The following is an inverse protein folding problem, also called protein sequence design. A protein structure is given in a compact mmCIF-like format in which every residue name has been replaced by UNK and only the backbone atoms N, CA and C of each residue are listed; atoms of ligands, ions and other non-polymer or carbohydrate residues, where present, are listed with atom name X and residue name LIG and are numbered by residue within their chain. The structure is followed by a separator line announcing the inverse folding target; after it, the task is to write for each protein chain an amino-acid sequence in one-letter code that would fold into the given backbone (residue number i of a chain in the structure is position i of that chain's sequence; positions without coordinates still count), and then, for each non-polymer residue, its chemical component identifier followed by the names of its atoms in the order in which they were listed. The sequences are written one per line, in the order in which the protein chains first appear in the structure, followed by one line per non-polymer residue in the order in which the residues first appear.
data_IF_791694156831
#
_entry.id   IF_791694156831
#
_cell.length_a   1.000
_cell.length_b   1.000
_cell.length_c   1.000
_cell.angle_alpha   90.00
_cell.angle_beta   90.00
_cell.angle_gamma   90.00
#
_symmetry.space_group_name_H-M   'P 1'
#
loop_
_entity.id
_entity.type
_entity.pdbx_description
1 polymer ?
#
# COMPACT_ATOMS: atom_id res chain seq x y z
N UNK A 1 13.51 -32.05 9.79
CA UNK A 1 14.18 -31.15 9.60
C UNK A 1 13.58 -30.40 8.88
N UNK A 2 12.61 -29.07 8.79
CA UNK A 2 12.57 -28.17 7.82
C UNK A 2 13.31 -27.60 6.92
N UNK A 3 13.59 -28.35 5.15
CA UNK A 3 14.33 -28.11 4.37
C UNK A 3 14.56 -26.36 4.61
N UNK A 4 15.21 -26.08 5.36
CA UNK A 4 15.84 -24.65 4.95
C UNK A 4 16.13 -24.16 3.16
N UNK A 5 14.75 -23.56 2.89
CA UNK A 5 15.49 -23.14 1.46
C UNK A 5 16.06 -21.70 1.55
N UNK A 6 17.06 -22.30 0.57
CA UNK A 6 18.21 -21.13 0.38
C UNK A 6 17.52 -20.63 -0.88
N UNK A 7 17.16 -19.33 -1.11
CA UNK A 7 16.39 -18.35 -2.34
C UNK A 7 17.84 -18.22 -2.54
N UNK A 8 18.06 -17.88 -4.37
CA UNK A 8 18.98 -17.60 -5.22
C UNK A 8 18.96 -16.24 -5.89
N UNK A 9 17.44 -16.45 -6.42
CA UNK A 9 17.10 -15.58 -7.23
C UNK A 9 15.93 -14.98 -7.01
N UNK A 10 15.88 -13.96 -6.52
CA UNK A 10 14.56 -13.37 -5.87
C UNK A 10 13.93 -12.30 -6.71
N UNK A 11 12.89 -11.75 -7.17
CA UNK A 11 11.59 -11.23 -7.43
C UNK A 11 10.99 -10.76 -6.38
N UNK A 12 11.39 -8.90 -6.24
CA UNK A 12 10.32 -8.91 -5.21
C UNK A 12 9.57 -7.62 -5.68
N UNK A 13 8.13 -7.50 -6.02
CA UNK A 13 7.69 -6.35 -6.65
C UNK A 13 6.76 -5.78 -5.79
N UNK A 14 6.83 -4.60 -6.12
CA UNK A 14 6.80 -3.46 -5.38
C UNK A 14 7.71 -2.90 -4.73
N UNK A 15 9.18 -2.93 -4.63
CA UNK A 15 9.81 -2.43 -3.91
C UNK A 15 10.72 -1.03 -4.23
N UNK A 16 10.05 -0.28 -5.31
CA UNK A 16 9.99 1.26 -5.17
C UNK A 16 9.32 1.84 -4.22
N UNK A 17 8.63 1.08 -3.59
CA UNK A 17 7.75 1.42 -2.29
C UNK A 17 8.00 1.63 -0.66
N UNK A 18 7.69 1.69 -0.29
CA UNK A 18 7.47 1.91 1.32
C UNK A 18 8.15 0.45 1.53
N UNK A 19 7.52 -0.26 2.37
CA UNK A 19 8.07 -1.50 2.87
C UNK A 19 8.72 -2.25 1.92
N UNK A 20 8.80 -2.59 1.49
CA UNK A 20 9.46 -3.59 -0.07
C UNK A 20 10.75 -3.22 -0.53
N UNK A 21 11.21 -1.53 -0.13
CA UNK A 21 12.07 -1.02 -0.54
C UNK A 21 13.29 -1.71 1.06
N UNK A 22 12.61 -1.57 2.21
CA UNK A 22 13.49 -1.73 3.57
C UNK A 22 13.51 -3.10 3.37
N UNK A 23 13.42 -3.88 2.86
CA UNK A 23 12.88 -5.45 2.41
C UNK A 23 14.11 -5.77 1.45
N UNK A 24 14.16 -5.08 0.50
CA UNK A 24 14.83 -4.73 -0.24
C UNK A 24 16.52 -4.55 -0.17
N UNK A 25 16.44 -3.54 0.50
CA UNK A 25 17.61 -3.08 0.70
C UNK A 25 18.46 -3.99 1.95
N UNK A 26 17.55 -4.67 2.48
CA UNK A 26 18.09 -5.66 4.30
C UNK A 26 18.58 -7.15 3.47
N UNK A 27 18.17 -7.38 2.29
CA UNK A 27 18.29 -8.80 1.49
C UNK A 27 19.55 -8.20 0.77
N UNK A 28 19.85 -7.34 0.39
CA UNK A 28 21.19 -7.22 -0.71
C UNK A 28 22.06 -6.66 0.23
N UNK A 29 22.49 -5.91 1.34
CA UNK A 29 23.08 -5.61 2.29
C UNK A 29 23.73 -7.02 3.09
N UNK A 30 22.56 -7.98 3.98
CA UNK A 30 22.99 -8.98 4.25
C UNK A 30 23.30 -9.90 3.92
N UNK A 31 22.84 -10.23 2.36
CA UNK A 31 23.21 -11.81 1.79
C UNK A 31 23.73 -10.81 0.28
N UNK A 32 25.00 -10.80 0.34
CA UNK A 32 25.42 -10.83 -1.05
C UNK A 32 25.63 -11.85 -2.26
N UNK A 33 25.14 -12.91 -1.88
CA UNK A 33 24.77 -14.28 -2.98
C UNK A 33 23.94 -14.07 -3.33
N UNK A 34 22.90 -13.64 -2.80
CA UNK A 34 21.58 -13.27 -3.61
C UNK A 34 21.08 -12.42 -4.73
N UNK A 35 20.85 -12.87 -5.79
CA UNK A 35 20.51 -11.99 -6.37
C UNK A 35 19.00 -11.02 -6.76
N UNK A 36 19.12 -9.82 -6.37
CA UNK A 36 17.70 -9.72 -6.02
C UNK A 36 16.94 -8.68 -7.55
N UNK A 37 15.99 -9.12 -7.90
CA UNK A 37 15.28 -8.25 -8.91
C UNK A 37 13.92 -7.92 -8.68
N UNK A 38 13.76 -6.54 -8.92
CA UNK A 38 12.75 -5.61 -8.67
C UNK A 38 12.17 -5.20 -9.87
N UNK A 39 10.52 -6.05 -9.53
CA UNK A 39 9.51 -5.49 -10.66
C UNK A 39 8.67 -4.20 -9.94
N UNK A 40 8.59 -3.22 -10.37
CA UNK A 40 7.83 -2.05 -10.08
C UNK A 40 7.49 -0.83 -11.06
N UNK A 41 6.27 -0.49 -11.09
CA UNK A 41 5.70 0.20 -12.36
C UNK A 41 6.19 1.81 -12.07
N UNK A 42 6.59 2.35 -11.06
CA UNK A 42 6.92 3.21 -10.49
C UNK A 42 5.47 4.19 -10.20
N UNK A 43 4.43 3.57 -9.51
CA UNK A 43 3.15 4.42 -9.44
C UNK A 43 3.24 5.56 -8.48
N UNK A 44 2.10 6.20 -8.36
CA UNK A 44 2.65 7.68 -7.49
C UNK A 44 3.22 7.18 -5.66
N UNK A 45 3.06 6.61 -5.23
CA UNK A 45 3.51 6.07 -3.91
C UNK A 45 4.89 5.57 -4.06
N UNK A 46 5.84 5.47 -5.28
CA UNK A 46 7.01 4.37 -5.67
C UNK A 46 7.86 5.46 -5.71
N UNK A 47 9.20 5.59 -5.29
CA UNK A 47 10.72 6.40 -5.77
C UNK A 47 11.53 5.70 -6.05
N UNK A 48 12.92 5.56 -7.04
CA UNK A 48 13.78 4.79 -6.75
C UNK A 48 14.75 5.31 -6.21
N UNK A 49 14.39 6.79 -4.91
CA UNK A 49 15.36 7.47 -4.28
C UNK A 49 15.27 5.83 -3.16
N UNK A 50 14.39 5.43 -3.00
CA UNK A 50 14.00 4.17 -1.77
C UNK A 50 15.00 3.14 -1.94
N UNK A 51 15.36 2.99 -3.04
CA UNK A 51 16.34 1.62 -3.84
C UNK A 51 17.77 2.11 -3.76
N UNK A 52 18.19 3.65 -3.50
CA UNK A 52 19.21 4.32 -3.32
C UNK A 52 20.38 3.39 -2.71
N UNK A 53 20.14 3.16 -1.58
CA UNK A 53 21.32 2.12 -0.53
C UNK A 53 21.70 0.70 -1.33
N UNK A 54 20.68 -0.05 -2.37
CA UNK A 54 21.08 -1.41 -3.05
C UNK A 54 21.55 -0.83 -4.54
N UNK A 55 21.74 0.41 -5.38
CA UNK A 55 21.68 0.84 -6.62
C UNK A 55 22.95 0.08 -6.98
N UNK A 56 23.72 0.71 -6.38
CA UNK A 56 25.47 0.16 -7.05
C UNK A 56 25.82 -1.05 -7.07
N UNK A 57 24.83 -2.14 -6.06
CA UNK A 57 25.00 -3.02 -5.79
C UNK A 57 25.20 -4.32 -7.07
N UNK A 58 26.40 -5.38 -7.51
CA UNK A 58 26.04 -6.63 -8.89
C UNK A 58 24.98 -7.33 -8.47
N UNK A 59 24.58 -7.65 -7.28
CA UNK A 59 23.10 -9.06 -7.60
C UNK A 59 22.19 -7.97 -7.40
N UNK A 60 22.13 -6.58 -7.93
CA UNK A 60 20.88 -6.00 -7.96
C UNK A 60 20.36 -5.81 -9.44
N UNK A 61 19.20 -5.82 -9.56
CA UNK A 61 18.54 -5.29 -10.78
C UNK A 61 17.56 -4.76 -10.75
N UNK A 62 16.80 -3.66 -11.33
CA UNK A 62 15.61 -2.80 -11.70
C UNK A 62 15.00 -3.17 -12.94
N UNK A 63 13.35 -3.62 -12.63
CA UNK A 63 12.63 -3.44 -14.80
C UNK A 63 11.67 -2.33 -14.01
N UNK A 64 11.63 -1.51 -14.72
CA UNK A 64 10.02 -0.86 -14.23
C UNK A 64 9.30 -1.51 -15.81
N UNK A 65 8.37 -1.80 -14.47
CA UNK A 65 7.35 -2.52 -15.60
C UNK A 65 5.75 -3.20 -14.39
N UNK A 66 4.89 -3.15 -15.15
CA UNK A 66 3.24 -3.78 -14.82
C UNK A 66 3.05 -5.07 -14.08
N UNK A 67 2.97 -6.19 -12.93
CA UNK A 67 2.60 -7.43 -12.84
C UNK A 67 1.16 -7.79 -13.55
N UNK A 68 0.41 -6.68 -13.78
CA UNK A 68 -0.77 -7.15 -14.86
C UNK A 68 -0.07 -7.64 -16.28
N UNK A 69 1.36 -7.45 -16.80
CA UNK A 69 1.85 -7.69 -18.10
C UNK A 69 1.81 -9.15 -17.83
N UNK A 70 1.61 -10.29 -18.39
CA UNK A 70 1.62 -11.70 -18.21
C UNK A 70 2.92 -12.10 -19.16
N UNK A 71 3.08 -10.91 -20.28
CA UNK A 71 4.84 -11.66 -20.90
C UNK A 71 5.37 -11.18 -20.36
N UNK A 72 5.67 -10.12 -20.02
CA UNK A 72 6.55 -9.47 -18.72
C UNK A 72 6.82 -10.16 -17.66
N UNK A 73 6.21 -10.61 -16.74
CA UNK A 73 6.28 -11.60 -15.91
C UNK A 73 6.63 -12.42 -16.18
N UNK A 74 6.33 -13.74 -17.27
CA UNK A 74 6.52 -14.59 -17.39
C UNK A 74 8.35 -14.90 -17.93
N UNK A 75 8.56 -13.36 -19.00
CA UNK A 75 9.92 -13.32 -19.64
C UNK A 75 10.69 -12.77 -17.85
N UNK A 76 10.68 -12.39 -17.15
CA UNK A 76 11.27 -12.25 -16.13
C UNK A 76 11.70 -13.62 -15.33
N UNK A 77 10.55 -14.08 -14.96
CA UNK A 77 10.63 -15.11 -14.15
C UNK A 77 11.61 -16.32 -15.00
N UNK A 78 11.78 -16.52 -16.57
CA UNK A 78 13.12 -17.35 -16.98
C UNK A 78 14.00 -17.04 -17.14
N UNK A 79 14.06 -15.49 -17.61
CA UNK A 79 15.50 -14.79 -18.06
C UNK A 79 16.37 -14.59 -16.55
N UNK A 80 15.65 -14.34 -15.53
CA UNK A 80 16.38 -14.17 -14.63
C UNK A 80 16.58 -15.25 -13.55
N UNK A 81 16.04 -16.15 -14.26
CA UNK A 81 15.98 -17.39 -13.45
C UNK A 81 15.69 -17.48 -12.02
N UNK A 82 14.50 -16.68 -11.88
CA UNK A 82 13.72 -16.36 -10.56
C UNK A 82 13.18 -17.69 -9.97
N UNK A 83 13.89 -18.38 -8.54
CA UNK A 83 13.03 -19.17 -7.95
C UNK A 83 12.58 -18.74 -6.60
N UNK A 84 12.44 -17.59 -6.30
CA UNK A 84 11.77 -16.81 -5.22
C UNK A 84 10.72 -15.64 -5.72
N UNK A 85 9.76 -15.28 -5.17
CA UNK A 85 9.11 -14.54 -4.95
C UNK A 85 8.63 -13.42 -3.61
N UNK A 86 8.87 -12.70 -3.96
CA UNK A 86 8.00 -11.61 -2.52
C UNK A 86 7.04 -10.57 -3.16
N UNK A 87 6.09 -10.56 -3.06
CA UNK A 87 4.69 -10.01 -3.68
C UNK A 87 4.43 -9.14 -3.13
N UNK A 88 4.87 -7.82 -3.03
CA UNK A 88 4.49 -6.46 -1.74
C UNK A 88 3.47 -5.90 -3.34
N UNK A 89 3.41 -5.54 -4.64
CA UNK A 89 2.99 -4.93 -5.12
C UNK A 89 1.54 -4.76 -5.40
N UNK A 90 0.70 -3.71 -4.86
CA UNK A 90 -0.68 -3.21 -4.83
C UNK A 90 -0.80 -1.93 -4.97
N UNK A 91 -2.18 -1.86 -4.58
CA UNK A 91 -3.04 -0.39 -4.48
C UNK A 91 -3.49 -0.59 -2.79
N UNK A 92 -2.91 0.53 -2.47
CA UNK A 92 -3.00 0.37 -0.84
C UNK A 92 -4.03 1.56 -0.16
N UNK A 93 -4.81 2.47 -1.03
CA UNK A 93 -5.01 3.73 -0.59
C UNK A 93 -6.49 3.35 0.01
N UNK A 94 -6.76 3.13 1.34
CA UNK A 94 -8.53 3.13 1.65
C UNK A 94 -9.75 3.96 0.82
N UNK A 95 -9.11 5.27 1.24
CA UNK A 95 -9.72 6.09 0.87
C UNK A 95 -10.80 6.28 -0.55
N UNK A 96 -9.05 6.02 -1.50
CA UNK A 96 -8.96 6.27 -3.36
C UNK A 96 -9.85 4.84 -3.71
N UNK A 97 -9.36 3.45 -2.58
CA UNK A 97 -10.34 2.60 -3.11
C UNK A 97 -12.08 2.54 -3.18
N UNK A 98 -12.94 3.66 -2.36
CA UNK A 98 -14.45 4.00 -2.17
C UNK A 98 -14.43 4.57 -3.92
N UNK A 99 -13.34 5.79 -4.27
CA UNK A 99 -13.56 6.00 -5.66
C UNK A 99 -12.94 5.89 -6.73
N UNK A 100 -12.32 4.47 -6.63
CA UNK A 100 -11.98 3.53 -8.00
C UNK A 100 -11.43 2.21 -7.97
N UNK A 101 -12.51 1.53 -7.30
CA UNK A 101 -12.29 0.16 -6.85
C UNK A 101 -11.95 -0.75 -8.15
N UNK A 102 -12.21 -0.26 -9.16
CA UNK A 102 -11.55 -1.27 -10.41
C UNK A 102 -10.35 -1.14 -10.28
N UNK A 103 -9.69 -0.12 -10.21
CA UNK A 103 -7.99 -0.57 -10.02
C UNK A 103 -7.14 -1.21 -8.74
N UNK A 104 -8.03 -1.27 -7.45
CA UNK A 104 -7.62 -2.14 -7.18
C UNK A 104 -7.31 -3.68 -7.17
N UNK A 105 -8.92 -4.02 -8.03
CA UNK A 105 -9.17 -5.21 -7.94
C UNK A 105 -8.08 -5.69 -9.54
N UNK A 106 -7.88 -4.78 -10.26
CA UNK A 106 -7.17 -4.83 -11.59
C UNK A 106 -5.54 -4.92 -10.73
N UNK A 107 -4.98 -4.23 -9.98
CA UNK A 107 -3.56 -4.34 -9.37
C UNK A 107 -3.53 -5.24 -8.56
N UNK A 108 -4.28 -5.35 -7.30
CA UNK A 108 -4.64 -6.56 -6.39
C UNK A 108 -4.90 -7.70 -6.71
N UNK A 109 -5.62 -8.06 -7.21
CA UNK A 109 -6.76 -9.55 -8.07
C UNK A 109 -5.85 -9.82 -8.73
N UNK A 110 -6.21 -9.27 -10.30
CA UNK A 110 -5.47 -9.47 -11.29
C UNK A 110 -3.87 -9.57 -11.09
N UNK A 111 -3.43 -8.31 -10.60
CA UNK A 111 -2.11 -8.93 -10.94
C UNK A 111 -1.08 -10.06 -10.49
N UNK A 112 -2.10 -10.09 -8.83
CA UNK A 112 -1.23 -11.08 -8.44
C UNK A 112 -2.22 -12.88 -8.99
N UNK A 113 -3.31 -13.15 -9.97
CA UNK A 113 -3.32 -14.36 -11.07
C UNK A 113 -2.16 -13.92 -11.58
N UNK A 114 -2.09 -13.17 -12.33
CA UNK A 114 -1.14 -13.19 -13.31
C UNK A 114 0.37 -13.71 -13.14
N UNK A 115 0.78 -13.38 -11.77
CA UNK A 115 2.38 -13.72 -11.29
C UNK A 115 2.11 -15.30 -10.92
N UNK A 116 0.60 -15.65 -10.61
CA UNK A 116 0.24 -16.84 -10.26
C UNK A 116 0.53 -17.88 -11.30
N UNK A 117 0.06 -17.64 -12.41
CA UNK A 117 -0.41 -18.37 -13.43
C UNK A 117 1.00 -18.71 -13.88
N UNK A 118 2.14 -17.54 -13.99
CA UNK A 118 3.69 -17.62 -14.37
C UNK A 118 4.18 -18.30 -13.80
N UNK A 119 3.71 -18.64 -12.52
CA UNK A 119 4.85 -19.67 -11.71
C UNK A 119 4.39 -20.95 -11.81
N UNK A 120 3.16 -21.17 -12.29
CA UNK A 120 2.77 -22.63 -12.83
C UNK A 120 3.02 -23.37 -13.62
N UNK A 121 3.29 -22.04 -14.59
CA UNK A 121 3.34 -22.37 -15.94
C UNK A 121 4.73 -22.93 -16.31
N UNK A 122 6.28 -21.81 -15.06
CA UNK A 122 7.30 -22.12 -15.27
C UNK A 122 7.87 -23.47 -14.16
N UNK A 123 7.13 -23.47 -13.59
CA UNK A 123 7.52 -24.91 -12.51
C UNK A 123 8.54 -24.58 -11.50
N UNK A 124 9.47 -23.44 -11.50
CA UNK A 124 10.49 -23.25 -10.54
C UNK A 124 10.44 -22.79 -9.52
N UNK A 125 9.61 -21.95 -9.47
CA UNK A 125 9.57 -21.50 -8.03
C UNK A 125 9.29 -22.16 -6.51
N UNK A 126 10.47 -22.31 -5.83
CA UNK A 126 10.69 -23.19 -4.71
C UNK A 126 9.80 -21.87 -3.37
N UNK A 127 9.68 -20.90 -3.48
CA UNK A 127 8.83 -19.72 -2.84
C UNK A 127 7.93 -18.87 -3.26
N UNK A 128 6.94 -18.31 -2.79
CA UNK A 128 6.50 -17.71 -3.31
C UNK A 128 5.27 -16.42 -1.77
N UNK A 129 5.73 -15.67 -1.25
CA UNK A 129 5.68 -14.94 0.05
C UNK A 129 4.47 -13.91 -0.60
N UNK A 130 3.20 -13.88 -0.77
CA UNK A 130 2.42 -13.05 -0.40
C UNK A 130 2.59 -11.87 0.36
N UNK A 131 1.94 -10.83 0.04
CA UNK A 131 2.01 -9.74 0.87
C UNK A 131 0.75 -9.37 1.30
N UNK A 132 -0.06 -9.27 2.32
CA UNK A 132 -1.82 -8.76 2.32
C UNK A 132 -1.18 -7.91 4.08
N UNK A 133 -2.30 -7.61 4.45
CA UNK A 133 -2.73 -6.83 5.75
C UNK A 133 -3.76 -7.79 6.26
N UNK A 134 -3.61 -7.08 7.88
CA UNK A 134 -4.81 -7.45 8.73
C UNK A 134 -6.30 -6.68 8.80
N UNK A 135 -6.66 -6.12 7.78
CA UNK A 135 -7.49 -5.00 7.32
C UNK A 135 -8.40 -6.74 6.68
N UNK A 136 -7.94 -7.65 6.48
CA UNK A 136 -8.93 -8.57 5.65
C UNK A 136 -9.35 -9.54 6.58
N UNK A 137 -8.76 -9.56 7.40
CA UNK A 137 -9.77 -9.99 9.16
C UNK A 137 -11.05 -8.99 9.19
N UNK A 138 -11.02 -7.64 9.02
CA UNK A 138 -12.64 -6.56 9.38
C UNK A 138 -12.04 -6.36 10.92
N UNK A 139 -13.35 -5.52 10.89
CA UNK A 139 -13.09 -4.84 12.57
C UNK A 139 -12.86 -6.24 13.87
N UNK A 140 -12.02 -6.07 14.90
CA UNK A 140 -11.86 -6.62 15.77
C UNK A 140 -12.74 -5.90 16.92
N UNK A 141 -13.76 -6.63 17.93
CA UNK A 141 -14.37 -6.13 18.78
C UNK A 141 -13.59 -5.27 20.13
N UNK A 142 -14.00 -4.92 20.75
CA UNK A 142 -13.47 -3.52 21.33
C UNK A 142 -12.79 -4.49 22.70
N UNK A 143 -13.80 -5.65 23.31
CA UNK A 143 -13.63 -6.38 24.26
C UNK A 143 -12.85 -7.62 23.70
N UNK A 144 -12.20 -7.92 23.09
CA UNK A 144 -11.56 -8.67 22.75
C UNK A 144 -10.51 -8.92 23.34
N UNK A 145 -10.19 -10.35 24.33
CA UNK A 145 -8.79 -10.28 24.64
C UNK A 145 -8.05 -11.04 23.97
N UNK A 146 -7.84 -11.56 22.67
CA UNK A 146 -7.34 -12.28 22.18
C UNK A 146 -7.18 -11.99 20.81
N UNK A 147 -6.39 -11.57 19.69
CA UNK A 147 -6.37 -11.04 18.67
C UNK A 147 -6.50 -11.99 17.20
N UNK A 148 -6.77 -11.78 16.46
CA UNK A 148 -7.26 -12.72 15.06
C UNK A 148 -5.85 -13.49 14.59
N UNK A 149 -5.79 -14.69 15.36
CA UNK A 149 -4.90 -15.74 14.57
C UNK A 149 -4.94 -16.15 12.49
N UNK A 150 -4.42 -16.83 12.38
CA UNK A 150 -4.03 -17.00 11.16
C UNK A 150 -5.32 -18.06 10.13
N UNK A 151 -6.12 -18.31 11.46
CA UNK A 151 -7.17 -19.48 11.05
C UNK A 151 -8.32 -18.59 10.90
N UNK A 152 -8.20 -17.26 11.58
CA UNK A 152 -9.35 -16.13 11.90
C UNK A 152 -10.29 -16.19 10.43
N UNK A 153 -11.81 -16.07 10.47
CA UNK A 153 -12.61 -15.82 9.18
C UNK A 153 -11.63 -14.26 8.48
N UNK A 154 -11.98 -14.17 7.24
CA UNK A 154 -11.89 -12.90 6.32
C UNK A 154 -12.72 -12.25 5.91
N UNK A 155 -13.15 -11.01 6.94
CA UNK A 155 -14.41 -10.17 6.71
C UNK A 155 -13.64 -8.63 6.08
N UNK A 156 -13.53 -8.36 5.33
CA UNK A 156 -12.97 -7.76 4.82
C UNK A 156 -14.15 -5.98 5.11
N UNK A 157 -13.99 -4.80 5.37
CA UNK A 157 -14.86 -3.87 5.48
C UNK A 157 -14.87 -2.97 4.22
N UNK A 158 -13.89 -2.98 3.26
CA UNK A 158 -13.59 -1.60 2.63
C UNK A 158 -13.08 -2.42 1.15
N UNK A 159 -13.15 -1.76 0.30
CA UNK A 159 -12.91 -2.29 -1.64
C UNK A 159 -11.11 -2.60 -1.23
N UNK A 160 -10.14 -1.64 -0.87
CA UNK A 160 -9.19 -2.69 -0.58
C UNK A 160 -8.72 -3.71 0.13
N UNK A 161 -9.07 -3.34 1.24
CA UNK A 161 -9.30 -5.03 1.95
C UNK A 161 -9.99 -6.16 1.33
N UNK A 162 -11.10 -5.62 0.75
CA UNK A 162 -11.90 -6.99 0.15
C UNK A 162 -10.83 -7.45 -1.48
N UNK A 163 -10.26 -6.68 -1.64
CA UNK A 163 -9.03 -7.42 -3.32
C UNK A 163 -8.01 -7.69 -2.65
N UNK A 164 -7.47 -7.41 -1.57
CA UNK A 164 -6.22 -8.16 -0.82
C UNK A 164 -6.97 -9.82 -0.14
N UNK A 165 -8.24 -10.25 0.54
CA UNK A 165 -8.66 -11.27 0.57
C UNK A 165 -9.03 -11.47 -0.37
N UNK A 166 -9.25 -11.19 -1.82
CA UNK A 166 -9.46 -11.75 -3.23
C UNK A 166 -8.53 -12.51 -3.45
N UNK A 167 -7.27 -11.52 -3.54
CA UNK A 167 -6.11 -11.84 -4.13
C UNK A 167 -5.29 -13.18 -3.12
N UNK A 168 -5.41 -13.57 -1.79
CA UNK A 168 -5.16 -14.27 -1.16
C UNK A 168 -5.92 -15.77 -1.24
N UNK A 169 -7.60 -15.56 -1.70
CA UNK A 169 -8.15 -16.60 -2.05
C UNK A 169 -7.57 -17.31 -3.34
N UNK A 170 -6.76 -16.87 -4.15
CA UNK A 170 -6.34 -17.09 -5.21
C UNK A 170 -5.01 -17.48 -4.99
N UNK A 171 -4.09 -16.98 -4.13
CA UNK A 171 -2.92 -17.36 -3.79
C UNK A 171 -2.79 -18.89 -2.97
N UNK A 172 -4.38 -19.21 -2.05
CA UNK A 172 -4.43 -20.39 -1.58
C UNK A 172 -4.61 -21.36 -2.51
N UNK A 173 -5.76 -21.15 -3.31
CA UNK A 173 -6.04 -21.99 -4.68
C UNK A 173 -5.43 -22.47 -5.27
N UNK A 174 -4.07 -21.58 -5.44
CA UNK A 174 -2.98 -21.97 -6.19
C UNK A 174 -1.95 -22.93 -5.71
N UNK A 175 -2.05 -23.01 -4.49
CA UNK A 175 -1.32 -23.86 -3.47
C UNK A 175 -1.71 -24.86 -3.64
N UNK A 176 -2.95 -25.04 -3.26
CA UNK A 176 -3.60 -26.40 -3.23
C UNK A 176 -3.80 -27.23 -4.42
N UNK A 177 -4.25 -26.34 -5.50
CA UNK A 177 -4.67 -26.80 -6.85
C UNK A 177 -3.54 -27.80 -7.64
N UNK A 178 -2.20 -26.56 -7.56
CA UNK A 178 -0.95 -26.46 -8.46
C UNK A 178 0.36 -26.78 -7.42
N UNK A 179 -0.25 -26.94 -6.29
CA UNK A 179 1.27 -27.17 -4.94
C UNK A 179 2.35 -26.10 -5.47
N UNK A 180 1.52 -25.08 -5.40
CA UNK A 180 2.33 -23.47 -5.80
C UNK A 180 3.43 -23.83 -4.04
N UNK A 181 4.49 -23.42 -3.96
CA UNK A 181 4.93 -23.28 -2.50
C UNK A 181 4.69 -21.68 -1.60
N UNK A 182 3.44 -21.60 -1.53
CA UNK A 182 3.01 -20.28 -1.35
C UNK A 182 2.89 -19.71 -0.01
N UNK A 183 3.34 -18.85 0.68
CA UNK A 183 3.52 -18.76 1.97
C UNK A 183 2.43 -16.69 2.05
N UNK A 184 1.77 -16.32 3.24
CA UNK A 184 0.93 -15.50 3.11
C UNK A 184 1.35 -14.86 4.07
N UNK A 185 1.78 -13.54 4.55
CA UNK A 185 2.06 -12.66 5.50
C UNK A 185 0.42 -11.54 5.69
N UNK A 186 -0.02 -11.17 6.95
CA UNK A 186 -0.73 -10.36 6.89
C UNK A 186 -0.16 -8.98 8.38
N UNK A 187 -0.05 -7.97 7.79
CA UNK A 187 0.62 -6.77 8.68
C UNK A 187 -0.03 -5.93 9.22
N UNK A 188 -0.10 -5.27 10.86
CA UNK A 188 -0.35 -4.86 11.24
C UNK A 188 0.19 -2.98 10.25
N UNK A 189 -0.06 -1.63 10.17
CA UNK A 189 0.34 -0.82 10.06
C UNK A 189 1.73 -0.46 10.72
N UNK A 190 2.85 -0.30 9.40
CA UNK A 190 3.66 -0.06 9.24
C UNK A 190 4.10 1.39 9.49
N UNK A 191 5.45 1.96 9.44
CA UNK A 191 5.81 3.55 9.69
C UNK A 191 7.07 3.58 10.08
N UNK A 192 7.43 4.19 9.08
CA UNK A 192 9.01 4.47 9.05
C UNK A 192 9.64 5.58 7.93
N UNK A 193 10.45 5.36 8.21
CA UNK A 193 11.28 6.43 6.85
C UNK A 193 10.65 5.96 5.13
N UNK A 194 11.02 6.60 4.33
CA UNK A 194 10.24 6.40 3.21
C UNK A 194 8.72 5.78 3.14
N UNK A 195 8.20 5.98 3.71
CA UNK A 195 6.66 6.06 3.64
C UNK A 195 5.73 7.30 2.77
N UNK A 196 5.15 7.49 2.38
CA UNK A 196 4.26 8.43 1.18
C UNK A 196 3.59 9.12 2.12
N UNK A 197 3.23 10.31 2.33
CA UNK A 197 2.93 11.35 3.18
C UNK A 197 1.19 11.66 3.18
N UNK A 198 0.54 10.71 2.54
CA UNK A 198 -0.70 10.84 2.68
C UNK A 198 -1.04 9.76 4.46
N UNK A 199 -0.18 9.04 4.33
CA UNK A 199 -0.44 7.80 5.46
C UNK A 199 0.03 8.80 6.88
N UNK A 200 -0.73 7.66 8.02
CA UNK A 200 -0.76 9.25 9.52
C UNK A 200 -0.17 9.68 9.50
N UNK A 201 1.28 8.84 9.97
CA UNK A 201 2.31 9.57 10.72
C UNK A 201 3.55 10.58 9.87
N UNK A 202 4.00 9.76 8.63
CA UNK A 202 3.95 10.81 7.69
C UNK A 202 3.46 12.71 7.83
N UNK A 203 2.43 12.17 7.28
CA UNK A 203 1.04 13.25 7.34
C UNK A 203 1.36 14.08 8.48
N UNK A 204 1.35 13.53 9.29
CA UNK A 204 1.40 14.47 10.52
C UNK A 204 2.81 14.79 11.08
N UNK A 205 3.62 14.47 10.83
CA UNK A 205 4.83 14.49 11.15
C UNK A 205 5.29 15.83 9.95
N UNK A 206 4.63 15.87 9.03
CA UNK A 206 5.32 17.14 7.74
C UNK A 206 3.75 18.41 8.03
N UNK A 207 3.00 18.42 8.46
CA UNK A 207 1.94 19.05 9.26
C UNK A 207 2.55 19.88 10.44
N UNK A 208 3.17 19.12 11.01
CA UNK A 208 3.48 19.61 12.10
C UNK A 208 4.64 20.11 12.27
N UNK A 209 5.95 19.65 11.42
CA UNK A 209 6.83 20.90 10.46
C UNK A 209 6.57 21.65 9.91
N UNK A 210 5.14 22.26 9.69
CA UNK A 210 4.68 24.11 9.05
C UNK A 210 4.14 23.91 10.07
N UNK A 211 3.77 24.29 11.28
CA UNK A 211 3.56 24.37 12.44
C UNK A 211 1.47 24.37 11.88
N UNK A 212 1.13 23.16 11.08
CA UNK A 212 0.06 23.20 11.01
C UNK A 212 -0.83 22.29 11.78
N UNK A 213 -2.29 22.29 11.51
CA UNK A 213 -3.54 21.70 11.72
C UNK A 213 -2.92 19.97 11.69
N UNK A 214 -3.17 18.96 12.43
CA UNK A 214 -3.08 17.90 12.61
C UNK A 214 -4.65 17.16 12.40
N UNK A 215 -5.18 16.66 11.56
CA UNK A 215 -6.36 16.10 11.01
C UNK A 215 -6.88 15.10 11.66
N UNK A 216 -7.37 14.17 12.70
CA UNK A 216 -7.94 12.97 13.01
C UNK A 216 -9.53 13.22 12.33
N UNK A 217 -9.81 12.12 12.20
CA UNK A 217 -11.16 11.33 11.20
C UNK A 217 -11.92 11.07 12.82
N UNK A 218 -13.26 11.11 12.72
CA UNK A 218 -13.83 11.18 14.04
C UNK A 218 -13.41 11.64 14.60
N UNK A 219 -13.40 11.18 16.18
CA UNK A 219 -13.41 11.50 17.33
C UNK A 219 -11.53 11.22 17.57
N UNK A 220 -11.32 10.28 17.11
CA UNK A 220 -9.76 9.73 16.92
C UNK A 220 -9.80 8.82 17.71
N UNK A 221 -10.78 7.85 18.25
CA UNK A 221 -10.79 6.86 18.91
C UNK A 221 -10.19 5.33 18.96
N UNK A 222 -10.23 5.38 16.93
CA UNK A 222 -9.80 4.12 16.53
C UNK A 222 -8.21 4.14 17.01
N UNK A 223 -8.08 2.35 17.31
CA UNK A 223 -7.12 2.07 17.36
C UNK A 223 -6.13 1.03 16.39
N UNK A 224 -4.70 1.44 16.49
CA UNK A 224 -4.44 0.51 15.81
C UNK A 224 -2.90 0.03 16.31
N UNK A 225 -2.51 -1.12 15.73
CA UNK A 225 -1.08 -1.51 16.14
C UNK A 225 0.26 -1.07 15.48
N UNK A 226 1.06 -0.35 15.38
CA UNK A 226 2.04 0.55 14.75
C UNK A 226 3.73 -0.49 14.67
N UNK A 227 3.77 -1.15 13.68
CA UNK A 227 5.11 -1.89 13.44
C UNK A 227 6.37 -0.75 12.95
N UNK A 228 7.73 -0.24 13.60
CA UNK A 228 8.90 -0.04 12.48
C UNK A 228 9.30 -0.64 11.58
N UNK A 229 9.22 -0.01 10.26
CA UNK A 229 9.65 -0.55 9.05
C UNK A 229 10.91 -1.68 8.59
N UNK A 230 11.98 -1.56 9.57
CA UNK A 230 13.29 -2.24 9.65
C UNK A 230 12.72 -3.66 10.51
N UNK A 231 12.07 -3.09 11.04
CA UNK A 231 11.60 -4.57 12.64
C UNK A 231 10.63 -5.38 11.29
N UNK A 232 9.63 -4.88 10.40
CA UNK A 232 8.97 -5.51 9.44
C UNK A 232 9.79 -6.25 8.37
N UNK A 233 10.68 -5.06 7.92
CA UNK A 233 11.52 -5.71 7.03
C UNK A 233 12.86 -7.26 7.94
N UNK A 234 12.90 -7.31 8.89
CA UNK A 234 13.43 -8.25 9.80
C UNK A 234 12.50 -9.63 9.60
N UNK A 235 11.10 -9.41 10.08
CA UNK A 235 10.28 -10.28 9.84
C UNK A 235 9.94 -10.79 8.54
N UNK A 236 10.57 -9.89 7.24
CA UNK A 236 10.14 -10.70 5.83
C UNK A 236 11.23 -11.67 5.80
N UNK A 237 12.39 -11.12 6.16
CA UNK A 237 13.61 -11.79 6.19
C UNK A 237 13.46 -13.71 7.07
N UNK A 238 12.84 -13.20 8.34
CA UNK A 238 12.59 -14.57 8.58
C UNK A 238 11.66 -15.50 8.12
N UNK A 239 10.91 -14.91 7.72
CA UNK A 239 9.64 -15.94 7.45
C UNK A 239 10.53 -16.63 5.35
N UNK A 240 10.65 -15.54 4.84
CA UNK A 240 12.34 -16.11 3.83
C UNK A 240 12.68 -17.03 4.02
N UNK A 241 13.24 -17.21 5.61
CA UNK A 241 14.00 -18.46 5.76
C UNK A 241 13.84 -19.25 6.26
N UNK A 242 13.07 -19.33 7.42
CA UNK A 242 12.32 -20.11 8.35
C UNK A 242 10.83 -20.13 7.82
N UNK A 243 10.15 -19.41 7.39
CA UNK A 243 8.76 -19.81 7.22
C UNK A 243 8.24 -21.30 6.51
N UNK A 244 6.97 -22.08 6.74
CA UNK A 244 6.57 -23.49 5.80
C UNK A 244 5.39 -22.74 5.29
N UNK A 245 5.97 -23.51 3.62
CA UNK A 245 5.10 -23.62 2.83
C UNK A 245 3.63 -24.09 2.95
N UNK A 246 2.64 -23.47 2.38
CA UNK A 246 1.13 -23.08 2.53
C UNK A 246 0.62 -22.80 4.03
N UNK A 247 1.27 -21.86 5.08
CA UNK A 247 1.20 -21.28 6.38
C UNK A 247 1.40 -19.82 5.82
N UNK A 248 0.35 -19.17 6.69
CA UNK A 248 0.38 -17.67 6.94
C UNK A 248 0.85 -17.29 8.56
N UNK A 249 1.35 -16.08 8.36
CA UNK A 249 1.87 -15.61 9.39
C UNK A 249 1.75 -14.54 9.23
N UNK A 250 1.10 -14.04 10.90
CA UNK A 250 0.81 -12.71 10.91
C UNK A 250 2.35 -11.77 11.69
N UNK A 251 2.25 -10.51 11.16
CA UNK A 251 3.50 -9.69 11.15
C UNK A 251 2.63 -8.69 11.96
N UNK A 252 2.46 -8.53 13.58
CA UNK A 252 1.66 -7.73 14.25
C UNK A 252 2.19 -7.46 15.77
N UNK A 253 1.73 -6.62 16.95
CA UNK A 253 2.17 -6.34 18.00
C UNK A 253 1.06 -6.68 18.94
N UNK A 254 1.24 -6.81 19.77
CA UNK A 254 -0.05 -6.89 21.04
C UNK A 254 -0.03 -4.93 21.57
N UNK A 255 0.86 -4.36 21.30
CA UNK A 255 1.39 -2.79 21.53
C UNK A 255 0.20 -1.63 21.14
N UNK A 256 -1.22 -1.68 21.23
CA UNK A 256 -2.23 -0.76 20.60
C UNK A 256 -2.18 0.44 20.77
N UNK A 257 -2.48 1.74 20.04
CA UNK A 257 -2.22 3.08 20.06
C UNK A 257 -3.51 3.72 19.00
N UNK A 258 -4.53 4.70 20.56
CA UNK A 258 -4.96 5.67 19.53
C UNK A 258 -4.73 6.41 18.27
N UNK A 259 -5.58 6.58 17.56
CA UNK A 259 -4.97 7.69 16.26
C UNK A 259 -4.59 9.10 17.55
N UNK A 260 -5.26 9.43 18.08
CA UNK A 260 -4.92 10.51 19.18
C UNK A 260 -3.62 10.42 19.86
N UNK A 261 -3.32 9.52 20.65
CA UNK A 261 -1.91 9.18 21.37
C UNK A 261 -0.95 9.73 20.05
N UNK A 262 -1.05 9.08 19.12
CA UNK A 262 0.17 9.26 17.65
C UNK A 262 0.27 10.83 17.73
N UNK A 263 -0.66 11.48 16.99
CA UNK A 263 -0.71 13.10 16.62
C UNK A 263 -0.13 13.78 17.94
N UNK A 264 -0.38 13.17 18.91
CA UNK A 264 -0.12 14.09 20.57
C UNK A 264 0.96 13.50 20.94
N UNK A 265 1.66 12.36 20.50
CA UNK A 265 3.09 12.29 20.68
C UNK A 265 4.07 13.02 19.62
N UNK A 266 3.89 12.77 18.50
CA UNK A 266 4.09 13.94 17.24
C UNK A 266 4.01 15.25 17.49
N UNK A 267 2.91 16.20 17.89
CA UNK A 267 2.87 17.31 18.91
C UNK A 267 4.34 17.38 19.85
N UNK A 268 4.55 16.52 20.90
CA UNK A 268 5.84 16.80 21.61
C UNK A 268 6.47 17.04 20.74
N UNK A 269 7.12 15.95 19.88
CA UNK A 269 8.37 16.05 19.69
C UNK A 269 8.48 17.16 18.61
N UNK A 270 7.88 17.94 18.14
CA UNK A 270 8.02 19.56 17.48
C UNK A 270 7.49 20.02 18.64
N UNK A 271 7.39 19.70 19.57
CA UNK A 271 7.20 21.53 20.98
C UNK A 271 6.28 22.13 20.68
N UNK A 272 5.05 21.23 20.20
CA UNK A 272 3.57 21.94 19.65
C UNK A 272 2.80 21.45 20.37
N UNK A 273 1.65 22.66 20.92
CA UNK A 273 -0.03 22.41 22.20
C UNK A 273 -0.26 21.66 21.06
N UNK A 274 -0.67 20.09 21.56
CA UNK A 274 -1.43 19.38 20.86
C UNK A 274 -3.16 19.83 20.56
N UNK A 275 -3.58 20.47 22.27
CA UNK A 275 -5.20 21.16 21.84
C UNK A 275 -5.05 22.31 20.98
N UNK A 276 -4.13 23.26 20.34
CA UNK A 276 -4.33 24.11 19.42
C UNK A 276 -4.12 23.51 18.19
N UNK A 277 -3.01 21.89 17.87
CA UNK A 277 -2.63 21.65 16.81
C UNK A 277 -3.73 20.42 15.98
N UNK A 278 -4.43 19.68 17.21
CA UNK A 278 -5.20 18.86 16.55
C UNK A 278 -6.17 18.87 16.32
N UNK A 279 -7.15 18.93 15.32
CA UNK A 279 -8.69 19.10 15.18
C UNK A 279 -9.09 17.58 14.52
N UNK A 280 -10.11 17.64 15.10
CA UNK A 280 -11.52 16.48 14.60
C UNK A 280 -11.79 17.17 13.32
N UNK A 281 -12.17 15.88 12.25
CA UNK A 281 -12.47 16.27 10.62
C UNK A 281 -13.37 14.96 10.47
N UNK A 282 -13.92 15.23 9.30
CA UNK A 282 -15.37 13.78 9.18
C UNK A 282 -14.58 12.30 9.12
N UNK A 283 -15.28 11.93 9.65
CA UNK A 283 -14.73 9.86 9.69
C UNK A 283 -14.91 9.96 8.06
N UNK A 284 -14.07 8.69 8.07
CA UNK A 284 -14.16 8.28 7.02
C UNK A 284 -15.45 6.89 6.79
N UNK A 285 -15.73 6.94 5.84
CA UNK A 285 -16.56 5.62 5.49
C UNK A 285 -15.95 4.37 5.82
N UNK A 286 -16.69 3.64 6.98
CA UNK A 286 -16.52 2.36 7.63
C UNK A 286 -15.04 2.21 7.84
N UNK A 287 -14.75 3.20 8.32
CA UNK A 287 -13.27 3.08 9.54
C UNK A 287 -13.84 2.06 10.90
N UNK A 288 -13.29 1.34 10.57
CA UNK A 288 -13.16 -0.06 11.59
C UNK A 288 -12.28 0.59 12.58
N UNK A 289 -13.32 0.38 14.19
CA UNK A 289 -12.56 0.95 15.28
C UNK A 289 -11.20 0.43 15.50
N UNK A 290 -11.31 -1.09 15.25
CA UNK A 290 -9.89 -2.31 15.81
C UNK A 290 -9.47 -2.63 15.50
N UNK A 291 -8.21 -2.87 14.99
CA UNK A 291 -7.59 -3.96 14.43
C UNK A 291 -6.88 -4.72 15.56
N UNK A 292 -6.77 -5.87 16.05
CA UNK A 292 -5.75 -6.68 17.17
C UNK A 292 -5.51 -7.75 16.04
N UNK A 293 -4.46 -8.35 16.35
CA UNK A 293 -3.57 -9.45 15.69
C UNK A 293 -3.05 -10.38 16.69
N UNK A 294 -2.96 -11.60 16.71
CA UNK A 294 -2.09 -12.47 17.46
C UNK A 294 -1.06 -12.70 16.56
N UNK A 295 0.14 -12.19 16.66
CA UNK A 295 1.77 -12.48 16.30
C UNK A 295 2.31 -13.47 17.41
N UNK A 296 1.82 -14.75 17.83
CA UNK A 296 2.43 -15.67 18.71
C UNK A 296 3.22 -16.92 17.11
N UNK A 297 2.61 -16.67 16.24
CA UNK A 297 2.94 -17.76 14.87
C UNK A 297 4.38 -17.58 14.51
N UNK A 298 4.83 -16.13 14.11
CA UNK A 298 5.67 -15.33 13.70
C UNK A 298 7.30 -15.63 15.05
N UNK A 299 6.50 -15.15 16.22
CA UNK A 299 7.33 -15.06 16.81
C UNK A 299 8.21 -16.97 17.75
N UNK A 300 7.36 -17.77 17.21
CA UNK A 300 7.98 -18.98 17.15
C UNK A 300 9.19 -19.32 16.22
N UNK A 301 9.11 -18.50 15.31
CA UNK A 301 9.94 -18.70 14.08
C UNK A 301 11.26 -17.82 14.94
N UNK A 302 10.87 -17.33 16.11
CA UNK A 302 12.21 -16.19 16.13
C UNK A 302 12.78 -14.78 16.04
N UNK A 303 11.23 -14.17 15.63
CA UNK A 303 11.10 -13.14 14.82
C UNK A 303 10.54 -12.30 16.53
N UNK A 304 11.15 -11.18 17.17
CA UNK A 304 10.08 -10.22 17.77
C UNK A 304 10.64 -8.70 17.25
N UNK A 305 9.23 -8.23 17.49
CA UNK A 305 9.91 -6.29 17.85
C UNK A 305 11.37 -6.17 18.79
N UNK A 306 11.87 -4.98 18.05
CA UNK A 306 12.94 -4.81 18.48
C UNK A 306 12.89 -3.20 18.59
N UNK A 307 12.33 -2.05 18.09
CA UNK A 307 12.20 -0.91 18.08
C UNK A 307 11.29 0.04 18.75
N UNK A 308 11.53 0.44 19.64
CA UNK A 308 10.23 1.08 20.74
C UNK A 308 9.43 2.00 19.58
N UNK A 309 8.70 2.34 20.49
CA UNK A 309 7.48 3.19 19.59
C UNK A 309 8.22 5.07 19.84
N UNK A 310 8.51 4.92 21.04
CA UNK A 310 9.43 6.37 20.85
C UNK A 310 10.85 6.77 19.76
N UNK A 311 11.82 5.41 19.87
CA UNK A 311 12.74 5.48 19.12
C UNK A 311 12.50 5.00 17.70
N UNK A 312 11.58 4.41 17.19
CA UNK A 312 11.24 4.33 15.99
C UNK A 312 10.21 5.87 15.60
N UNK A 313 9.36 6.35 16.22
CA UNK A 313 8.65 7.92 15.64
C UNK A 313 9.73 8.70 15.68
N UNK A 314 11.00 8.75 16.30
CA UNK A 314 11.70 9.78 16.91
C UNK A 314 12.77 9.71 15.26
N UNK A 315 13.13 8.38 15.00
CA UNK A 315 13.80 8.08 13.55
C UNK A 315 13.05 8.46 12.80
N UNK A 316 11.83 8.48 12.83
CA UNK A 316 11.09 8.67 11.39
C UNK A 316 10.65 10.22 11.11
N UNK A 317 10.86 10.72 11.84
CA UNK A 317 10.50 12.30 12.10
C UNK A 317 12.26 12.32 11.94
N UNK A 318 12.87 12.67 12.06
CA UNK A 318 14.30 12.74 11.34
C UNK A 318 14.83 12.59 10.20
N UNK A 319 14.56 11.45 9.77
CA UNK A 319 14.55 11.60 8.17
C UNK A 319 13.46 11.97 7.31
N UNK A 320 12.37 13.10 7.95
CA UNK A 320 11.24 14.01 7.17
C UNK A 320 12.08 14.59 7.01
N UNK A 321 12.60 14.99 8.79
CA UNK A 321 13.20 16.59 8.73
C UNK A 321 14.57 16.64 7.32
N UNK A 322 15.20 15.77 7.97
CA UNK A 322 16.56 15.67 6.60
C UNK A 322 15.87 15.55 5.31
N UNK A 323 14.75 15.01 5.22
CA UNK A 323 14.57 15.02 3.58
C UNK A 323 13.35 15.23 3.48
N UNK A 324 12.87 16.86 3.73
CA UNK A 324 11.92 17.32 3.10
C UNK A 324 10.71 17.44 1.75
N UNK A 325 12.14 17.03 0.61
CA UNK A 325 11.59 17.04 -0.79
C UNK A 325 11.61 15.71 -1.12
N UNK A 326 11.79 14.84 -0.46
CA UNK A 326 11.81 13.04 -1.08
C UNK A 326 10.94 12.99 -2.08
N UNK A 327 9.75 13.39 -1.46
CA UNK A 327 8.61 12.79 -2.71
C UNK A 327 8.14 14.35 -3.84
N UNK A 328 8.69 15.53 -3.31
CA UNK A 328 8.20 16.37 -4.21
C UNK A 328 7.27 16.40 -3.94
N UNK A 329 6.28 17.74 -4.05
CA UNK A 329 4.61 18.37 -3.87
C UNK A 329 3.79 16.98 -3.34
N UNK A 330 3.47 16.97 -2.12
CA UNK A 330 2.56 16.21 -1.37
C UNK A 330 1.59 17.23 -0.77
N UNK A 331 1.23 18.39 -1.69
CA UNK A 331 0.11 19.20 -0.84
C UNK A 331 -1.51 18.88 -0.77
N UNK A 332 -1.36 18.43 -1.79
CA UNK A 332 -3.08 16.97 -1.72
C UNK A 332 -2.52 16.03 -1.41
N UNK A 333 -1.49 15.19 -0.76
CA UNK A 333 -1.74 14.07 -0.30
C UNK A 333 -1.82 14.67 1.48
N UNK A 334 -1.68 16.06 2.14
CA UNK A 334 -1.63 16.47 3.26
C UNK A 334 -3.03 17.05 3.63
N UNK A 335 -4.14 16.78 2.45
CA UNK A 335 -5.37 16.83 2.89
C UNK A 335 -6.02 15.63 3.58
N UNK A 336 -6.70 16.36 5.02
CA UNK A 336 -7.92 15.38 5.57
C UNK A 336 -7.97 14.20 4.58
N UNK A 337 -9.20 14.20 3.79
CA UNK A 337 -9.56 13.24 2.78
C UNK A 337 -8.94 13.83 1.30
N UNK A 338 -7.58 12.82 1.11
CA UNK A 338 -6.86 13.28 -0.04
C UNK A 338 -8.22 12.56 -1.20
N UNK A 339 -8.66 13.33 -2.15
CA UNK A 339 -9.39 12.77 -3.32
C UNK A 339 -8.37 12.91 -4.36
N UNK A 340 -8.11 12.06 -4.84
CA UNK A 340 -7.22 11.83 -6.01
C UNK A 340 -5.94 12.61 -6.87
N UNK A 341 -4.70 12.18 -6.38
CA UNK A 341 -3.50 12.39 -7.25
C UNK A 341 -3.21 11.48 -8.78
N UNK A 342 -4.50 11.31 -9.00
CA UNK A 342 -4.62 10.29 -9.89
C UNK A 342 -4.71 10.79 -10.90
N UNK A 343 -4.28 11.35 -11.92
CA UNK A 343 -4.86 11.84 -13.28
C UNK A 343 -3.46 11.00 -14.20
N UNK A 344 -4.15 9.95 -14.93
CA UNK A 344 -3.44 9.19 -15.94
C UNK A 344 -3.27 10.17 -17.08
N UNK A 345 -1.79 10.27 -17.19
CA UNK A 345 -1.41 11.10 -18.28
C UNK A 345 0.01 12.01 -17.62
N UNK A 346 0.12 12.39 -16.30
CA UNK A 346 1.94 13.71 -15.99
C UNK A 346 2.46 12.51 -16.19
N UNK A 347 3.19 12.54 -17.38
CA UNK A 347 4.95 11.66 -17.06
C UNK A 347 5.26 12.79 -15.86
N UNK A 348 5.82 12.32 -15.46
CA UNK A 348 7.18 12.85 -14.77
C UNK A 348 8.14 13.13 -15.24
N UNK A 349 8.55 13.75 -16.50
CA UNK A 349 9.60 14.09 -16.76
C UNK A 349 10.79 14.30 -16.30
N UNK A 350 11.43 13.00 -16.27
CA UNK A 350 13.22 13.38 -15.46
C UNK A 350 14.30 14.20 -16.22
N UNK A 351 14.06 15.78 -15.91
CA UNK A 351 15.51 15.81 -16.94
C UNK A 351 16.56 16.22 -15.51
N UNK A 352 17.68 15.90 -15.74
CA UNK A 352 18.73 16.06 -15.35
C UNK A 352 19.41 17.70 -15.78
N UNK A 353 20.82 18.23 -15.16
CA UNK A 353 20.37 19.49 -14.81
C UNK A 353 20.62 20.83 -15.62
N UNK A 354 20.63 21.98 -15.51
CA UNK A 354 21.10 23.46 -16.13
C UNK A 354 20.17 24.19 -17.45
N UNK A 355 19.53 24.92 -16.76
CA UNK A 355 20.14 26.40 -16.88
C UNK A 355 19.22 27.48 -16.67
N UNK A 356 19.67 28.46 -16.10
CA UNK A 356 19.09 29.64 -15.99
C UNK A 356 17.82 30.47 -17.15
N UNK A 357 16.60 30.91 -16.83
CA UNK A 357 16.58 32.08 -16.96
C UNK A 357 14.90 32.25 -16.68
N UNK A 358 14.95 33.91 -16.32
CA UNK A 358 14.12 34.47 -15.68
C UNK A 358 13.01 35.08 -16.69
N UNK A 359 11.86 34.81 -15.99
CA UNK A 359 10.85 36.02 -16.51
C UNK A 359 9.42 35.41 -16.78
N UNK A 360 8.18 36.45 -16.10
CA UNK A 360 7.16 36.50 -15.98
C UNK A 360 5.90 35.71 -15.73
N UNK A 361 4.84 36.22 -15.22
CA UNK A 361 3.62 36.48 -15.40
C UNK A 361 3.01 35.56 -14.54
N UNK A 362 2.08 36.15 -13.31
CA UNK A 362 1.24 35.95 -12.17
C UNK A 362 -0.32 36.08 -12.76
N UNK A 363 -0.74 35.14 -13.41
CA UNK A 363 -2.70 35.16 -13.16
C UNK A 363 -3.52 34.32 -12.28
N UNK A 364 -4.45 34.99 -11.63
CA UNK A 364 -4.99 34.18 -10.49
C UNK A 364 -6.50 33.40 -11.44
N UNK A 365 -5.93 31.99 -11.33
CA UNK A 365 -7.25 31.09 -11.67
C UNK A 365 -8.08 31.20 -10.75
N UNK A 366 -9.43 31.61 -10.88
CA UNK A 366 -10.94 31.40 -10.29
C UNK A 366 -10.66 30.28 -9.85
N UNK A 367 -11.14 29.00 -8.77
CA UNK A 367 -11.76 28.11 -8.36
C UNK A 367 -13.42 27.96 -8.31
N UNK A 368 -14.18 27.91 -8.97
CA UNK A 368 -15.32 28.11 -9.31
C UNK A 368 -16.09 26.33 -8.41
N UNK A 369 -16.23 26.27 -7.34
CA UNK A 369 -16.57 24.69 -6.76
C UNK A 369 -17.27 24.35 -7.38
N UNK A 370 -17.52 23.35 -8.40
CA UNK A 370 -18.66 22.49 -8.43
C UNK A 370 -18.98 20.91 -7.21
N UNK A 371 -19.44 21.07 -6.47
CA UNK A 371 -19.69 20.76 -5.54
C UNK A 371 -20.95 19.12 -6.14
N UNK A 372 -20.10 17.95 -6.36
CA UNK A 372 -21.09 16.85 -6.07
C UNK A 372 -21.61 16.66 -4.97
N UNK A 373 -22.87 16.48 -4.80
CA UNK A 373 -23.56 16.25 -3.71
C UNK A 373 -24.08 14.80 -3.98
N UNK A 374 -23.92 13.97 -3.43
CA UNK A 374 -24.93 12.37 -3.27
C UNK A 374 -26.18 12.42 -2.66
N UNK A 375 -26.98 12.33 -3.89
CA UNK A 375 -28.64 12.63 -3.64
C UNK A 375 -29.11 11.58 -2.65
N UNK A 376 -29.50 12.02 -1.80
CA UNK A 376 -31.08 11.49 -0.71
C UNK A 376 -32.57 11.98 -1.55
N UNK A 377 -33.19 11.57 -1.49
CA UNK A 377 -34.22 12.02 -2.35
C UNK A 377 -34.97 12.75 -1.64
N UNK A 378 -35.55 13.69 -1.84
CA UNK A 378 -36.85 14.72 -1.37
C UNK A 378 -37.99 15.19 -2.28
N UNK A 379 -38.98 15.12 -1.95
CA UNK A 379 -40.18 14.54 -2.60
C UNK A 379 -40.49 15.92 -3.62
N UNK A 380 -41.01 15.43 -4.68
CA UNK A 380 -41.25 15.91 -6.25
C UNK A 380 -41.84 17.91 -5.70
N UNK A 381 -41.40 18.67 -7.34
CA UNK A 381 -41.89 19.45 -7.25
C UNK A 381 -41.50 19.27 -8.75
N UNK A 382 -42.96 19.85 -9.49
CA UNK A 382 -43.14 19.49 -10.92
C UNK A 382 -42.69 20.63 -11.85
N UNK A 383 -41.70 19.82 -12.72
CA UNK A 383 -40.44 20.70 -13.37
C UNK A 383 -41.73 20.34 -14.99
N UNK A 384 -41.38 20.97 -16.22
CA UNK A 384 -41.93 20.69 -17.16
C UNK A 384 -40.94 19.49 -17.97
N UNK A 385 -42.28 18.26 -18.78
CA UNK A 385 -41.60 17.30 -18.88
C UNK A 385 -40.74 17.67 -20.22
N UNK A 386 -39.58 17.02 -20.09
CA UNK A 386 -38.94 17.42 -21.83
C UNK A 386 -39.15 15.81 -22.05
N UNK A 387 -39.48 15.48 -23.23
CA UNK A 387 -39.61 14.04 -23.11
C UNK A 387 -38.03 13.35 -23.56
N UNK A 388 -37.75 12.38 -22.49
CA UNK A 388 -37.16 11.96 -22.49
C UNK A 388 -35.97 10.94 -23.67
N UNK A 389 -34.91 11.75 -24.08
CA UNK A 389 -34.42 11.87 -25.31
C UNK A 389 -34.07 9.74 -25.28
N UNK A 390 -34.46 9.13 -26.26
CA UNK A 390 -33.78 7.76 -25.94
C UNK A 390 -32.83 7.43 -26.10
N UNK A 391 -32.13 6.47 -25.54
CA UNK A 391 -30.74 6.44 -25.14
C UNK A 391 -30.79 4.70 -25.96
N UNK A 392 -29.56 4.77 -26.49
CA UNK A 392 -29.51 3.24 -27.18
C UNK A 392 -28.16 2.64 -26.99
N UNK A 393 -27.82 1.17 -26.81
CA UNK A 393 -26.65 0.97 -26.52
C UNK A 393 -26.85 -0.54 -27.54
N UNK A 394 -25.62 -0.73 -28.40
CA UNK A 394 -25.53 -1.96 -29.23
C UNK A 394 -24.57 -2.22 -29.12
N UNK A 395 -24.62 -4.02 -28.83
CA UNK A 395 -23.57 -4.53 -28.37
C UNK A 395 -23.53 -5.61 -29.52
N UNK A 396 -22.00 -5.67 -29.98
CA UNK A 396 -21.47 -6.27 -31.35
C UNK A 396 -19.80 -6.63 -30.60
N UNK A 397 -19.48 -7.63 -32.27
CA UNK A 397 -18.16 -8.72 -31.74
C UNK A 397 -17.07 -7.48 -31.40
N UNK A 398 -17.37 -6.06 -32.03
CA UNK A 398 -15.95 -5.34 -31.74
C UNK A 398 -16.14 -4.06 -31.11
N UNK A 399 -17.12 -4.50 -29.74
CA UNK A 399 -17.53 -3.76 -29.16
C UNK A 399 -19.04 -2.89 -28.93
N UNK A 400 -19.01 -1.91 -28.29
CA UNK A 400 -20.13 -1.17 -27.68
C UNK A 400 -20.13 0.49 -28.43
N UNK A 401 -21.23 0.33 -29.16
CA UNK A 401 -21.57 2.17 -29.73
C UNK A 401 -22.91 2.11 -29.08
N UNK A 402 -23.13 3.03 -28.49
CA UNK A 402 -24.20 3.96 -27.75
C UNK A 402 -23.89 5.57 -27.80
N UNK A 403 -25.39 5.94 -27.69
CA UNK A 403 -25.62 7.75 -27.71
C UNK A 403 -26.85 7.53 -27.73
N UNK A 404 -27.32 9.13 -27.85
CA UNK A 404 -28.58 9.74 -27.69
C UNK A 404 -29.01 9.83 -29.35
N UNK A 405 -30.72 8.92 -29.24
CA UNK A 405 -31.19 8.97 -30.47
C UNK A 405 -31.09 10.50 -31.24
N UNK A 406 -30.71 10.49 -32.53
CA UNK A 406 -31.27 12.06 -33.23
C UNK A 406 -30.03 12.58 -32.86
N UNK A 407 -28.37 12.42 -31.91
CA UNK A 407 -27.49 13.10 -32.13
C UNK A 407 -26.20 12.73 -32.65
N UNK A 408 -26.35 11.90 -33.57
CA UNK A 408 -25.07 11.08 -34.38
C UNK A 408 -24.93 11.82 -35.25
#
# INVERSE_FOLDING_TARGET
MANKCTPKNILITGAAGFIASHVCNRLIRNYPDYKIVVLDKLDYCSSLKNLDPSRSSPNFKFIKGDIASADLVHFILQTEFIDTIMHFAAQTHVDNSFGNSFEFTKNNIYGTHVLLEACKVTGQIKRFIHVSTDEVYGETDEDAVVGNHEASQLLPTNPYSATKAGAEMLVMAYGRSYGLPVITTRGNNVYGTNQFPEKLIPKFILLAMNGKILPIHGDGSNVRSYLYCEDVAEAFEVILHRGEVGHVYNIGTKKERRVFDVARDICRLFNLDPESQIKFVENRPFNDQRYFLDDQKLKSLGWYERTTWEEGLKKTMEWYVSNPDWWGDVSGALLPHPRMLMLPGIERQFNAPDTSNSGLGSAPVTNKFNQSRMLVPSPKHNIPSQKPSLKFLIYGRTGWIGGLLGKL
#
